data_IF_879411707344
#
_entry.id   IF_879411707344
#
_cell.length_a   1.000
_cell.length_b   1.000
_cell.length_c   1.000
_cell.angle_alpha   90.00
_cell.angle_beta   90.00
_cell.angle_gamma   90.00
#
_symmetry.space_group_name_H-M   'P 1'
#
loop_
_entity.id
_entity.type
_entity.pdbx_description
1 polymer ?
#
# COMPACT_ATOMS: atom_id res chain seq x y z
N UNK A 1 -2.57 5.47 -13.48
CA UNK A 1 -2.39 4.09 -13.30
C UNK A 1 -2.15 3.04 -12.04
N UNK A 2 -3.20 2.55 -11.68
CA UNK A 2 -2.95 1.89 -9.96
C UNK A 2 -1.88 0.83 -10.15
N UNK A 3 -1.16 0.98 -9.36
CA UNK A 3 0.28 0.12 -9.27
C UNK A 3 -0.13 -1.26 -9.32
N UNK A 4 0.83 -1.98 -10.33
CA UNK A 4 0.61 -3.65 -10.34
C UNK A 4 0.39 -4.33 -8.92
N UNK A 5 -0.61 -4.38 -8.25
CA UNK A 5 -0.69 -5.03 -7.09
C UNK A 5 -1.69 -6.15 -7.11
N UNK A 6 -1.24 -7.25 -6.61
CA UNK A 6 -2.41 -8.39 -6.68
C UNK A 6 -3.37 -8.07 -6.12
N UNK A 7 -4.73 -8.46 -6.92
CA UNK A 7 -5.91 -7.95 -6.39
C UNK A 7 -6.80 -9.05 -5.37
N UNK A 8 -6.02 -9.95 -5.38
CA UNK A 8 -5.75 -11.10 -4.34
C UNK A 8 -5.49 -10.99 -2.80
N UNK A 9 -3.80 -10.81 -3.19
CA UNK A 9 -3.01 -10.82 -2.10
C UNK A 9 -2.19 -9.24 -1.42
N UNK A 10 -2.36 -8.20 -2.50
CA UNK A 10 -1.89 -6.85 -2.45
C UNK A 10 -0.33 -7.24 -2.86
N UNK A 11 0.20 -8.73 -2.88
CA UNK A 11 1.72 -8.33 -3.52
C UNK A 11 1.77 -7.49 -4.50
N UNK A 12 3.19 -6.77 -4.39
CA UNK A 12 3.64 -6.56 -5.59
C UNK A 12 3.71 -7.24 -6.71
N UNK A 13 2.88 -6.63 -7.92
CA UNK A 13 3.17 -7.90 -9.49
C UNK A 13 4.17 -6.82 -10.53
N UNK A 14 5.39 -6.05 -9.80
CA UNK A 14 6.45 -5.38 -11.32
C UNK A 14 7.08 -6.38 -11.61
N UNK A 15 7.63 -7.11 -10.90
CA UNK A 15 8.75 -8.21 -11.48
C UNK A 15 8.38 -9.20 -12.21
N UNK A 16 7.00 -10.22 -11.66
CA UNK A 16 6.35 -11.32 -11.82
C UNK A 16 4.71 -11.59 -12.30
N UNK A 17 4.34 -10.66 -11.98
CA UNK A 17 2.75 -10.83 -11.70
C UNK A 17 2.11 -10.31 -13.46
N UNK A 18 0.38 -10.71 -13.78
CA UNK A 18 0.34 -10.74 -14.69
C UNK A 18 -0.91 -10.35 -14.50
N UNK A 19 -1.37 -9.64 -16.06
CA UNK A 19 -2.86 -9.10 -16.09
C UNK A 19 -3.38 -10.51 -16.64
N UNK A 20 -4.43 -10.91 -15.70
CA UNK A 20 -5.80 -11.86 -16.42
C UNK A 20 -7.01 -11.81 -16.82
N UNK A 21 -7.22 -11.83 -17.60
CA UNK A 21 -8.50 -11.24 -18.10
C UNK A 21 -9.89 -12.73 -18.39
N UNK A 22 -10.56 -11.86 -17.69
CA UNK A 22 -11.69 -13.09 -17.07
C UNK A 22 -12.74 -12.90 -18.43
N UNK A 23 -14.09 -14.13 -18.35
CA UNK A 23 -14.86 -13.46 -19.07
C UNK A 23 -15.71 -12.54 -18.75
N UNK A 24 -16.32 -12.16 -19.64
CA UNK A 24 -17.54 -10.37 -20.13
C UNK A 24 -18.46 -10.93 -19.48
N UNK A 25 -19.01 -10.15 -18.62
CA UNK A 25 -20.03 -9.85 -18.54
C UNK A 25 -20.57 -8.92 -18.67
N UNK A 26 -22.33 -8.71 -19.28
CA UNK A 26 -22.82 -7.66 -20.25
C UNK A 26 -22.33 -6.02 -19.38
N UNK A 27 -22.24 -5.96 -18.20
CA UNK A 27 -21.65 -4.66 -17.86
C UNK A 27 -19.81 -4.34 -18.78
N UNK A 28 -19.13 -5.36 -18.64
CA UNK A 28 -18.14 -5.21 -19.23
C UNK A 28 -17.80 -5.32 -20.94
N UNK A 29 -18.78 -5.40 -21.35
CA UNK A 29 -18.88 -5.32 -22.74
C UNK A 29 -19.54 -4.11 -23.44
N UNK A 30 -20.21 -3.27 -22.51
CA UNK A 30 -20.79 -1.97 -22.64
C UNK A 30 -19.39 -0.83 -22.60
N UNK A 31 -18.16 -1.48 -21.78
CA UNK A 31 -17.46 -0.73 -21.08
C UNK A 31 -16.13 -0.64 -22.34
N UNK A 32 -16.56 -1.40 -22.87
CA UNK A 32 -15.64 -1.71 -24.09
C UNK A 32 -15.60 -1.08 -25.06
N UNK A 33 -17.01 -1.21 -25.27
CA UNK A 33 -17.93 -0.27 -26.53
C UNK A 33 -17.77 0.97 -26.43
N UNK A 34 -18.09 1.47 -25.02
CA UNK A 34 -17.89 3.62 -24.48
C UNK A 34 -16.25 3.38 -24.80
N UNK A 35 -15.36 2.97 -24.03
CA UNK A 35 -13.66 2.51 -24.43
C UNK A 35 -13.48 3.15 -25.75
N UNK A 36 -13.57 2.09 -26.85
CA UNK A 36 -13.38 2.33 -28.48
C UNK A 36 -13.72 3.26 -28.92
N UNK A 37 -15.41 3.32 -28.14
CA UNK A 37 -15.90 5.06 -29.00
C UNK A 37 -15.39 6.37 -28.43
N UNK A 38 -14.94 6.33 -27.68
CA UNK A 38 -14.72 7.55 -26.59
C UNK A 38 -13.04 7.78 -26.95
N UNK A 39 -12.35 7.04 -26.99
CA UNK A 39 -10.58 6.51 -26.93
C UNK A 39 -10.41 6.40 -25.30
N UNK A 40 -11.14 6.09 -24.47
CA UNK A 40 -11.00 6.35 -23.23
C UNK A 40 -9.84 4.95 -23.20
N UNK A 41 -8.58 5.24 -22.17
CA UNK A 41 -7.92 4.01 -21.72
C UNK A 41 -7.80 3.54 -20.40
N UNK A 42 -8.38 2.80 -19.97
CA UNK A 42 -8.63 2.38 -18.35
C UNK A 42 -8.51 0.94 -17.88
N UNK A 43 -7.95 0.57 -16.96
CA UNK A 43 -7.91 -1.06 -16.48
C UNK A 43 -9.48 -1.97 -16.78
N UNK A 44 -9.75 -2.91 -17.66
CA UNK A 44 -10.76 -3.54 -17.72
C UNK A 44 -11.08 -4.14 -16.60
N UNK A 45 -12.69 -3.93 -16.43
CA UNK A 45 -13.50 -4.28 -15.35
C UNK A 45 -13.91 -5.97 -15.76
N UNK A 46 -13.01 -6.45 -16.58
CA UNK A 46 -13.19 -7.37 -16.31
C UNK A 46 -11.66 -8.54 -15.77
N UNK A 47 -10.45 -7.39 -16.02
CA UNK A 47 -9.30 -8.15 -15.93
C UNK A 47 -8.58 -7.79 -14.23
N UNK A 48 -7.88 -8.72 -13.85
CA UNK A 48 -6.97 -9.15 -12.39
C UNK A 48 -5.50 -8.67 -12.31
N UNK A 49 -4.91 -7.96 -12.06
CA UNK A 49 -3.27 -8.04 -11.54
C UNK A 49 -2.95 -9.34 -10.60
N UNK A 50 -2.57 -10.35 -10.74
CA UNK A 50 -1.97 -11.45 -10.03
C UNK A 50 -0.48 -11.57 -10.00
N UNK A 51 -0.17 -11.93 -9.00
CA UNK A 51 1.34 -11.78 -8.70
C UNK A 51 1.78 -13.87 -8.91
N UNK A 52 3.32 -14.02 -9.29
CA UNK A 52 3.39 -15.10 -9.57
C UNK A 52 2.84 -16.41 -9.06
N UNK A 53 2.60 -16.21 -7.43
CA UNK A 53 1.78 -17.08 -6.95
C UNK A 53 0.12 -17.57 -7.70
N UNK A 54 -0.45 -16.49 -8.12
CA UNK A 54 -1.72 -16.49 -8.59
C UNK A 54 -1.89 -16.76 -9.82
N UNK A 55 -1.37 -16.37 -10.57
CA UNK A 55 -1.47 -16.74 -12.11
C UNK A 55 -1.57 -18.05 -12.28
N UNK A 56 -1.21 -18.98 -12.19
CA UNK A 56 -1.80 -20.57 -12.45
C UNK A 56 -2.89 -20.60 -12.10
N UNK A 57 -3.39 -20.34 -10.74
CA UNK A 57 -4.95 -20.62 -10.42
C UNK A 57 -5.81 -19.73 -11.03
N UNK A 58 -5.49 -18.22 -11.58
CA UNK A 58 -6.29 -17.55 -11.94
C UNK A 58 -6.10 -17.99 -13.79
N UNK A 59 -5.55 -18.25 -14.56
CA UNK A 59 -5.27 -19.11 -15.62
C UNK A 59 -6.07 -19.88 -15.77
N UNK A 60 -6.50 -21.02 -15.02
CA UNK A 60 -7.42 -22.09 -14.97
C UNK A 60 -9.16 -21.32 -14.74
N UNK A 61 -9.26 -20.10 -14.28
CA UNK A 61 -10.52 -19.86 -14.40
C UNK A 61 -10.97 -18.43 -15.38
N UNK A 62 -10.06 -18.64 -16.10
CA UNK A 62 -10.57 -17.33 -17.58
C UNK A 62 -11.79 -17.73 -17.74
N UNK A 63 -12.53 -18.86 -18.07
CA UNK A 63 -14.27 -19.23 -17.98
C UNK A 63 -15.25 -18.40 -17.09
N UNK A 64 -14.56 -18.07 -15.74
CA UNK A 64 -15.36 -17.68 -15.00
C UNK A 64 -15.38 -15.98 -15.07
N UNK A 65 -16.52 -15.37 -14.79
CA UNK A 65 -16.45 -13.76 -14.60
C UNK A 65 -15.80 -13.59 -13.42
N UNK A 66 -14.72 -12.29 -13.50
CA UNK A 66 -14.34 -11.68 -12.20
C UNK A 66 -14.59 -11.96 -10.99
N UNK A 67 -15.73 -11.74 -10.66
CA UNK A 67 -16.06 -11.80 -9.36
C UNK A 67 -16.28 -12.92 -8.80
N UNK A 68 -16.64 -14.15 -9.31
CA UNK A 68 -16.43 -15.80 -9.46
C UNK A 68 -15.15 -16.17 -9.28
N UNK A 69 -13.95 -15.71 -9.97
CA UNK A 69 -12.69 -15.79 -10.08
C UNK A 69 -12.01 -15.16 -8.64
N UNK A 70 -12.04 -14.09 -8.74
CA UNK A 70 -11.77 -12.97 -7.66
C UNK A 70 -12.21 -14.10 -6.11
N UNK A 71 -13.86 -14.54 -5.73
CA UNK A 71 -13.68 -15.39 -4.64
C UNK A 71 -13.12 -17.00 -4.41
N UNK A 72 -12.94 -17.80 -6.20
CA UNK A 72 -11.92 -19.01 -6.42
C UNK A 72 -10.51 -18.51 -5.78
N UNK A 73 -10.11 -17.46 -6.03
CA UNK A 73 -8.68 -17.45 -5.53
C UNK A 73 -8.35 -17.18 -4.83
N UNK A 74 -9.54 -16.30 -3.63
CA UNK A 74 -9.29 -15.95 -2.18
C UNK A 74 -9.56 -16.92 -1.44
N UNK A 75 -10.72 -18.10 -1.15
CA UNK A 75 -10.67 -19.11 -0.78
C UNK A 75 -9.78 -19.91 -1.40
N UNK A 76 -8.99 -20.03 -2.14
CA UNK A 76 -7.97 -21.34 -2.29
C UNK A 76 -6.49 -20.65 -2.00
N UNK A 77 -6.34 -20.15 -1.62
CA UNK A 77 -5.28 -19.70 -1.33
C UNK A 77 -4.67 -19.99 0.60
N UNK A 78 -3.80 -20.98 0.21
CA UNK A 78 -3.23 -20.88 1.68
C UNK A 78 -3.17 -20.13 2.36
N UNK A 79 -4.09 -19.64 3.50
CA UNK A 79 -4.08 -18.69 4.12
C UNK A 79 -2.74 -18.95 5.09
N UNK A 80 -1.18 -18.33 4.60
CA UNK A 80 -0.15 -17.87 5.20
C UNK A 80 -0.10 -16.54 5.07
N UNK A 81 -1.08 -15.66 4.01
CA UNK A 81 -0.92 -14.23 4.33
C UNK A 81 -1.33 -13.91 5.76
N UNK A 82 -0.04 -12.72 6.14
CA UNK A 82 -0.03 -12.55 7.63
C UNK A 82 -1.48 -12.06 8.24
N UNK A 83 -1.87 -12.24 9.38
CA UNK A 83 -3.51 -12.03 9.63
C UNK A 83 -3.24 -10.54 9.59
N UNK A 84 -4.63 -10.16 8.63
CA UNK A 84 -4.38 -8.60 8.90
C UNK A 84 -5.30 -7.76 9.91
N UNK A 85 -4.51 -7.64 10.82
CA UNK A 85 -5.47 -7.04 12.35
C UNK A 85 -5.42 -5.82 11.76
N UNK A 86 -6.72 -5.10 11.98
CA UNK A 86 -7.03 -3.50 12.10
C UNK A 86 -7.00 -3.04 13.35
N UNK A 87 -6.67 -2.28 13.48
CA UNK A 87 -6.62 -1.07 15.11
C UNK A 87 -7.31 0.39 15.01
N UNK A 88 -8.42 0.16 15.39
CA UNK A 88 -8.98 1.52 15.42
C UNK A 88 -7.68 2.67 16.25
N UNK A 89 -7.63 3.92 16.11
CA UNK A 89 -7.13 4.98 16.46
C UNK A 89 -7.40 5.57 17.18
N UNK A 90 -7.46 6.78 17.92
CA UNK A 90 -7.28 8.05 17.83
C UNK A 90 -7.70 9.11 17.11
N UNK A 91 -8.44 9.59 15.97
CA UNK A 91 -8.42 10.94 14.92
C UNK A 91 -7.56 11.78 15.33
N UNK A 92 -6.52 11.62 14.54
CA UNK A 92 -5.40 12.62 14.59
C UNK A 92 -5.01 12.99 13.38
N UNK A 93 -4.94 14.64 13.12
CA UNK A 93 -4.63 15.53 12.08
C UNK A 93 -3.16 14.77 11.53
N UNK A 94 -2.86 14.56 10.18
CA UNK A 94 -2.23 13.46 9.37
C UNK A 94 -0.72 14.65 9.48
N UNK A 95 -0.67 15.83 9.76
CA UNK A 95 0.92 16.21 10.27
C UNK A 95 1.39 16.26 11.70
N UNK A 96 -0.14 15.85 12.60
CA UNK A 96 0.61 15.67 14.32
C UNK A 96 0.85 14.42 14.75
N UNK A 97 -0.11 13.24 13.80
CA UNK A 97 0.39 12.24 13.61
C UNK A 97 1.88 11.80 13.10
N UNK A 98 2.48 12.47 11.81
CA UNK A 98 3.59 11.91 11.26
C UNK A 98 4.49 12.96 12.13
N UNK A 99 4.29 14.19 13.03
CA UNK A 99 5.62 14.52 14.08
C UNK A 99 5.43 13.81 15.07
N UNK A 100 4.59 13.02 15.83
CA UNK A 100 4.33 12.10 16.51
C UNK A 100 4.93 10.36 16.35
N UNK A 101 5.20 10.11 15.28
CA UNK A 101 5.63 8.79 14.82
C UNK A 101 6.98 9.13 14.76
N UNK A 102 7.62 10.16 14.07
CA UNK A 102 8.83 10.59 13.46
C UNK A 102 10.03 10.59 14.94
N UNK A 103 8.17 11.51 16.19
CA UNK A 103 9.52 11.64 17.17
C UNK A 103 9.64 10.79 18.38
N UNK A 104 9.08 9.47 18.22
CA UNK A 104 9.20 8.17 18.16
C UNK A 104 9.97 7.30 18.01
N UNK A 105 10.12 7.23 16.69
CA UNK A 105 10.72 6.40 16.17
C UNK A 105 12.23 6.28 16.45
N UNK A 106 13.01 7.11 16.67
CA UNK A 106 14.62 7.26 17.88
C UNK A 106 14.26 6.02 18.95
N UNK A 107 13.17 6.50 19.75
CA UNK A 107 12.90 5.72 20.88
C UNK A 107 12.51 4.46 20.71
N UNK A 108 12.02 3.92 19.65
CA UNK A 108 11.58 2.26 19.21
C UNK A 108 12.65 1.93 18.88
N UNK A 109 13.26 2.53 18.04
CA UNK A 109 14.87 2.11 17.36
C UNK A 109 15.69 1.21 19.00
N UNK A 110 16.03 2.35 19.64
CA UNK A 110 16.56 2.06 20.78
C UNK A 110 16.10 1.06 21.70
N UNK A 111 14.55 0.53 21.52
CA UNK A 111 14.49 -0.51 22.32
C UNK A 111 14.26 -1.51 21.89
N UNK A 112 14.08 -1.31 20.24
CA UNK A 112 14.59 -2.92 19.21
C UNK A 112 15.95 -3.12 19.39
N UNK A 113 17.38 -2.41 19.86
CA UNK A 113 18.18 -2.49 19.97
C UNK A 113 18.89 -2.25 18.39
N UNK A 114 18.35 -1.49 18.14
CA UNK A 114 18.97 -0.93 16.44
C UNK A 114 19.46 0.40 17.17
N UNK A 115 20.40 0.68 17.43
CA UNK A 115 21.88 1.95 17.52
C UNK A 115 22.23 2.26 16.40
N UNK A 116 21.52 2.40 15.57
CA UNK A 116 21.80 2.98 14.11
C UNK A 116 22.20 4.76 14.56
N UNK A 117 22.45 5.07 12.71
CA UNK A 117 22.11 6.38 12.85
C UNK A 117 20.97 6.77 11.87
N UNK A 118 20.49 7.70 12.52
CA UNK A 118 19.11 7.98 11.95
C UNK A 118 19.61 8.58 10.17
N UNK A 119 19.18 7.76 9.31
CA UNK A 119 18.92 8.44 7.73
C UNK A 119 17.91 9.39 7.37
N UNK A 120 17.40 9.92 6.94
CA UNK A 120 16.28 11.13 6.20
C UNK A 120 16.66 11.03 4.67
N UNK A 121 15.68 10.86 3.76
CA UNK A 121 15.16 11.28 2.62
C UNK A 121 14.06 11.41 1.98
N UNK A 122 14.40 12.38 1.24
CA UNK A 122 12.46 13.33 0.72
C UNK A 122 12.98 13.05 -0.26
N UNK A 123 11.85 13.01 -1.34
CA UNK A 123 11.64 12.29 -2.85
C UNK A 123 10.42 12.91 -3.09
N UNK A 124 9.88 13.55 -4.21
CA UNK A 124 8.98 13.79 -5.13
C UNK A 124 9.14 13.28 -6.52
N UNK A 125 7.89 12.03 -6.25
CA UNK A 125 7.71 11.61 -7.93
C UNK A 125 6.52 12.10 -8.49
N UNK A 126 6.58 12.84 -9.52
CA UNK A 126 5.84 13.47 -10.20
C UNK A 126 4.72 12.14 -11.66
N UNK A 127 3.90 12.03 -11.32
CA UNK A 127 2.62 10.89 -12.64
C UNK A 127 2.00 12.28 -13.63
N UNK A 128 2.67 12.12 -14.55
CA UNK A 128 2.18 12.72 -15.59
C UNK A 128 0.94 12.20 -16.59
N UNK A 129 -0.38 13.05 -16.44
CA UNK A 129 -1.19 12.37 -17.07
C UNK A 129 -1.87 13.40 -17.93
N UNK A 130 -2.19 13.10 -19.14
CA UNK A 130 -3.58 13.48 -19.66
C UNK A 130 -2.58 14.91 -20.35
N UNK A 131 -1.42 15.15 -20.76
CA UNK A 131 -0.63 16.23 -21.33
C UNK A 131 -0.22 16.74 -19.92
N UNK A 132 -0.12 17.01 -18.78
CA UNK A 132 0.14 17.24 -17.86
C UNK A 132 1.52 16.83 -17.64
N UNK A 133 2.42 18.13 -17.37
CA UNK A 133 3.72 17.84 -17.38
C UNK A 133 4.22 18.73 -16.00
N UNK A 134 5.22 18.27 -15.11
CA UNK A 134 5.69 19.01 -14.31
C UNK A 134 6.37 20.83 -14.67
N UNK A 135 5.57 21.62 -13.62
CA UNK A 135 5.51 21.02 -12.34
C UNK A 135 3.51 20.80 -12.16
N UNK A 136 2.73 21.07 -13.21
CA UNK A 136 1.02 21.01 -13.19
C UNK A 136 0.83 19.40 -13.29
N UNK A 137 1.12 18.55 -12.83
CA UNK A 137 0.42 17.23 -13.16
C UNK A 137 0.52 16.75 -11.35
N UNK A 138 -0.28 15.16 -11.32
CA UNK A 138 0.11 14.75 -9.70
C UNK A 138 1.33 14.32 -9.38
N UNK A 139 1.50 13.79 -8.55
CA UNK A 139 2.86 13.90 -7.64
C UNK A 139 2.54 13.11 -6.32
N UNK A 140 3.46 12.40 -5.70
CA UNK A 140 3.49 11.88 -4.83
C UNK A 140 4.98 12.17 -4.21
N UNK A 141 5.04 13.08 -2.75
CA UNK A 141 5.99 13.41 -2.08
C UNK A 141 6.22 12.27 -0.41
N UNK A 142 7.39 12.08 -0.69
CA UNK A 142 7.59 10.62 0.31
C UNK A 142 8.87 10.93 1.03
N UNK A 143 8.47 10.69 2.70
CA UNK A 143 9.40 11.27 3.82
C UNK A 143 9.73 10.13 3.96
N UNK A 144 11.27 9.17 4.12
CA UNK A 144 11.79 8.22 4.92
C UNK A 144 12.44 8.14 6.09
N UNK A 145 12.48 8.03 6.90
CA UNK A 145 13.49 8.35 7.87
C UNK A 145 13.83 6.51 8.49
N UNK A 146 15.07 5.95 8.99
CA UNK A 146 15.42 4.80 8.44
C UNK A 146 16.50 5.06 9.54
N UNK A 147 16.85 3.63 10.49
CA UNK A 147 17.91 3.12 11.34
C UNK A 147 17.74 1.92 10.96
N UNK A 148 19.52 1.77 10.80
CA UNK A 148 20.07 0.39 10.83
C UNK A 148 21.53 0.14 11.40
N UNK A 149 21.33 -1.00 11.65
CA UNK A 149 22.49 -1.48 12.76
C UNK A 149 22.64 -2.89 12.25
N UNK A 150 23.89 -3.50 13.03
CA UNK A 150 24.02 -5.09 12.92
C UNK A 150 22.61 -5.77 13.09
N UNK A 151 21.91 -5.63 14.35
CA UNK A 151 20.50 -6.01 14.63
C UNK A 151 19.36 -6.15 14.08
N UNK A 152 19.52 -4.95 13.32
CA UNK A 152 18.29 -5.11 11.88
C UNK A 152 18.15 -3.50 11.75
N UNK A 153 17.12 -3.08 10.68
CA UNK A 153 16.21 -2.34 10.26
C UNK A 153 15.25 -1.73 10.69
N UNK A 154 14.54 -0.61 11.16
CA UNK A 154 13.33 0.08 11.24
C UNK A 154 13.45 1.33 10.67
N UNK A 155 12.26 1.30 9.61
CA UNK A 155 11.92 2.23 9.03
C UNK A 155 10.40 3.32 9.29
N UNK A 156 9.96 4.31 9.30
CA UNK A 156 9.06 5.39 9.06
C UNK A 156 9.07 5.69 7.51
N UNK A 157 7.63 4.87 6.62
CA UNK A 157 7.77 6.27 5.17
C UNK A 157 6.65 6.58 5.44
N UNK A 158 6.76 8.07 5.51
CA UNK A 158 5.76 8.99 5.16
C UNK A 158 5.42 9.47 3.74
N UNK A 159 4.06 8.83 2.72
CA UNK A 159 3.70 9.39 1.61
C UNK A 159 2.13 10.37 1.89
N UNK A 160 2.54 11.43 0.74
CA UNK A 160 1.54 12.22 0.43
C UNK A 160 0.99 12.16 -1.24
N UNK A 161 0.30 11.75 -1.69
CA UNK A 161 -0.20 11.82 -2.93
C UNK A 161 -1.13 13.12 -3.07
N UNK A 162 -0.53 13.81 -3.98
CA UNK A 162 -1.28 15.60 -3.92
C UNK A 162 -1.76 14.65 -5.59
N UNK A 163 -2.75 15.98 -6.01
CA UNK A 163 -3.49 16.12 -6.94
C UNK A 163 -2.46 17.65 -7.50
N UNK A 164 -2.35 18.77 -6.79
CA UNK A 164 -1.79 19.61 -7.12
C UNK A 164 -0.84 20.23 -6.04
N UNK A 165 -0.34 20.90 -5.56
CA UNK A 165 0.26 21.69 -4.07
C UNK A 165 -0.82 22.02 -3.34
N UNK A 166 -1.66 22.32 -3.51
CA UNK A 166 -2.69 22.62 -3.01
C UNK A 166 -3.81 21.43 -2.20
N UNK A 167 -4.13 20.20 -2.88
CA UNK A 167 -4.82 19.45 -2.99
C UNK A 167 -4.26 17.88 -2.77
N UNK A 168 -4.52 17.66 -1.54
CA UNK A 168 -3.72 16.18 -0.57
C UNK A 168 -4.88 15.41 -1.22
N UNK A 169 -4.72 13.98 -2.08
CA UNK A 169 -5.42 13.20 -2.84
C UNK A 169 -5.54 12.08 -1.27
N UNK A 170 -4.42 12.19 -0.53
CA UNK A 170 -4.22 10.62 0.73
C UNK A 170 -2.82 11.12 1.20
N UNK A 171 -3.34 10.58 1.96
CA UNK A 171 -1.98 10.51 3.07
C UNK A 171 -1.93 9.00 3.98
N UNK A 172 -0.48 8.40 3.94
CA UNK A 172 0.14 7.31 4.51
C UNK A 172 1.09 7.05 5.08
N UNK A 173 0.95 6.26 6.00
CA UNK A 173 2.24 5.92 6.62
C UNK A 173 2.52 4.66 7.37
N UNK A 174 3.82 4.49 7.11
CA UNK A 174 3.73 2.89 7.51
C UNK A 174 5.53 2.92 8.12
N UNK A 175 5.10 2.31 9.06
CA UNK A 175 6.80 1.67 10.09
C UNK A 175 6.58 0.18 9.67
N UNK A 176 8.06 0.45 9.04
CA UNK A 176 8.51 -1.32 8.98
C UNK A 176 9.85 -1.89 9.53
N UNK A 177 9.94 -2.99 9.55
CA UNK A 177 11.41 -3.24 10.22
C UNK A 177 11.34 -4.88 10.48
N UNK A 178 12.62 -5.14 10.61
CA UNK A 178 13.58 -6.23 10.89
C UNK A 178 14.03 -6.30 12.40
N UNK A 179 14.08 -7.15 13.09
CA UNK A 179 14.52 -7.08 14.12
C UNK A 179 15.02 -8.59 13.73
N UNK A 180 16.56 -9.62 14.30
CA UNK A 180 16.67 -10.84 14.54
C UNK A 180 16.24 -11.62 13.96
N UNK A 181 15.30 -11.60 12.75
CA UNK A 181 14.77 -12.15 11.78
C UNK A 181 13.32 -12.52 11.76
N UNK A 182 12.72 -11.58 12.51
CA UNK A 182 11.13 -11.12 12.13
C UNK A 182 11.23 -9.83 11.92
N UNK A 183 10.35 -9.65 10.69
CA UNK A 183 10.33 -8.32 10.11
C UNK A 183 8.23 -8.74 10.22
N UNK A 184 8.45 -6.96 10.23
CA UNK A 184 6.89 -6.32 10.86
C UNK A 184 6.69 -5.05 10.03
N UNK A 185 5.07 -4.92 9.93
CA UNK A 185 4.57 -3.79 9.21
C UNK A 185 3.74 -3.41 9.61
N UNK A 186 3.68 -2.13 9.70
CA UNK A 186 2.30 -1.43 10.75
C UNK A 186 1.93 0.11 9.56
N UNK A 187 0.96 0.33 9.04
CA UNK A 187 0.63 1.46 8.62
C UNK A 187 -0.78 1.74 8.15
N UNK A 188 -1.22 2.84 8.31
CA UNK A 188 -2.37 3.61 7.85
C UNK A 188 -2.16 4.38 6.89
N UNK A 189 -3.58 5.05 6.38
CA UNK A 189 -3.60 6.08 5.34
C UNK A 189 -4.93 6.15 5.56
N UNK A 190 -5.08 7.40 5.08
CA UNK A 190 -6.04 8.68 5.05
C UNK A 190 -6.57 8.92 3.74
N UNK A 191 -7.87 9.32 3.34
CA UNK A 191 -8.13 10.03 2.13
C UNK A 191 -8.50 11.65 2.44
N UNK A 192 -8.13 12.79 1.31
CA UNK A 192 -8.09 14.10 1.65
C UNK A 192 -8.64 14.57 2.93
N UNK A 193 -7.86 15.18 3.36
CA UNK A 193 -8.40 16.00 4.61
C UNK A 193 -8.95 15.21 5.93
N UNK A 194 -8.96 14.11 5.80
CA UNK A 194 -9.32 13.31 7.18
C UNK A 194 -8.50 12.96 8.13
N UNK A 195 -9.06 12.78 9.08
CA UNK A 195 -7.98 12.53 10.35
C UNK A 195 -7.73 11.18 9.94
N UNK A 196 -6.77 10.31 10.34
CA UNK A 196 -5.95 8.91 10.13
C UNK A 196 -6.88 8.35 11.41
N UNK A 197 -8.15 7.07 11.10
CA UNK A 197 -8.23 6.69 12.23
C UNK A 197 -7.96 4.99 12.24
N UNK A 198 -7.44 4.42 11.70
CA UNK A 198 -6.94 3.02 11.25
C UNK A 198 -5.55 2.77 10.79
N UNK A 199 -5.29 1.67 11.56
CA UNK A 199 -3.58 0.99 11.56
C UNK A 199 -3.66 -0.27 10.57
N UNK A 200 -3.06 -0.45 9.63
CA UNK A 200 -3.32 -1.94 8.73
C UNK A 200 -2.10 -2.89 9.64
N UNK A 201 -2.19 -3.79 10.74
CA UNK A 201 -0.82 -4.68 11.24
C UNK A 201 -0.41 -6.15 10.46
N UNK A 202 0.63 -5.70 9.83
CA UNK A 202 1.22 -7.42 9.15
C UNK A 202 2.24 -8.02 9.87
N UNK A 203 1.90 -9.51 10.16
CA UNK A 203 3.22 -10.07 10.82
C UNK A 203 3.06 -10.02 12.66
N UNK A 204 3.55 -10.58 12.94
CA UNK A 204 3.71 -10.11 15.12
C UNK A 204 4.56 -9.09 15.17
N UNK A 205 4.17 -7.73 14.99
CA UNK A 205 4.42 -6.87 15.72
C UNK A 205 5.55 -7.35 17.09
N UNK A 206 6.93 -6.66 17.28
CA UNK A 206 7.87 -6.45 18.41
C UNK A 206 6.82 -5.91 19.48
N UNK A 207 6.96 -6.48 20.79
CA UNK A 207 6.29 -5.60 22.00
C UNK A 207 6.43 -4.55 21.87
N UNK A 208 7.30 -3.63 21.74
CA UNK A 208 7.64 -2.20 21.51
C UNK A 208 6.70 -1.35 20.48
N UNK A 209 6.82 -2.25 19.49
CA UNK A 209 5.91 -1.63 18.69
C UNK A 209 4.12 -1.83 18.46
N UNK A 210 3.96 -3.10 19.50
CA UNK A 210 2.59 -3.41 20.24
C UNK A 210 2.00 -1.87 21.24
N UNK A 211 3.20 -1.45 22.22
CA UNK A 211 2.93 -0.54 22.85
C UNK A 211 2.77 0.92 22.30
N UNK A 212 3.26 1.20 20.89
CA UNK A 212 3.86 2.08 20.27
C UNK A 212 1.90 2.36 19.75
N UNK A 213 1.55 1.36 19.09
CA UNK A 213 0.40 1.26 18.26
C UNK A 213 -0.99 1.70 19.56
N UNK A 214 -0.55 0.92 20.84
CA UNK A 214 -1.42 1.21 21.93
C UNK A 214 -1.71 2.93 22.61
N UNK A 215 -0.44 3.22 22.22
CA UNK A 215 -0.44 4.55 22.76
C UNK A 215 -1.00 5.51 21.70
N UNK A 216 -1.93 5.01 20.41
CA UNK A 216 -2.50 6.04 19.30
C UNK A 216 -3.52 5.42 19.25
N UNK A 217 -4.29 4.71 20.09
CA UNK A 217 -5.91 4.52 20.49
C UNK A 217 -5.87 4.67 21.86
#
# INVERSE_FOLDING_TARGET
>A
MRPPLCDVCGADCAADGKLVHFALRDSDRLWHERAAAEGFVGHPPEALWLCAAHVVRGEELLNFTVDVALTELTTAAPSSLPELRQVPIRPMVSADLQRWLRTRLAGLAHELGIRGVEVHTSAREWTPMDRSVEPNCPYIDRDTYCFTSAQGTIELQWERAMWNDDDVARTSAVIAGSVSGTSFRVGGHSMARADVIELLITGEPPAAVERLITELG
#
